data_IF_845704539259
#
_entry.id   IF_845704539259
#
_cell.length_a   1.000
_cell.length_b   1.000
_cell.length_c   1.000
_cell.angle_alpha   90.00
_cell.angle_beta   90.00
_cell.angle_gamma   90.00
#
_symmetry.space_group_name_H-M   'P 1'
#
loop_
_entity.id
_entity.type
_entity.pdbx_description
1 polymer ?
#
# COMPACT_ATOMS: atom_id res chain seq x y z
N UNK A 1 3.66 -5.17 -20.40
CA UNK A 1 2.56 -5.28 -19.32
C UNK A 1 1.27 -5.33 -20.13
N UNK A 2 0.41 -6.10 -19.78
CA UNK A 2 -1.19 -5.89 -20.12
C UNK A 2 -1.63 -5.07 -19.91
N UNK A 3 -2.88 -4.46 -20.66
CA UNK A 3 -3.84 -3.83 -19.81
C UNK A 3 -4.65 -3.56 -18.92
N UNK A 4 -4.78 -5.38 -18.40
CA UNK A 4 -5.44 -5.68 -17.66
C UNK A 4 -5.00 -5.81 -16.23
N UNK A 5 -4.01 -5.90 -16.44
CA UNK A 5 -2.98 -5.61 -15.20
C UNK A 5 -2.31 -4.63 -14.46
N UNK A 6 -2.37 -3.61 -15.93
CA UNK A 6 -2.26 -2.01 -14.90
C UNK A 6 -3.35 -1.72 -14.24
N UNK A 7 -4.52 -2.09 -15.14
CA UNK A 7 -5.71 -1.06 -13.90
C UNK A 7 -5.44 -1.99 -12.86
N UNK A 8 -5.71 -3.42 -12.74
CA UNK A 8 -5.76 -3.97 -11.22
C UNK A 8 -4.81 -3.59 -10.57
N UNK A 9 -3.23 -3.46 -10.64
CA UNK A 9 -2.45 -2.63 -9.71
C UNK A 9 -2.57 -0.92 -9.70
N UNK A 10 -3.46 -0.32 -10.70
CA UNK A 10 -3.91 0.97 -10.03
C UNK A 10 -4.89 0.97 -9.00
N UNK A 11 -5.90 -0.20 -9.31
CA UNK A 11 -6.99 0.41 -8.92
C UNK A 11 -7.04 -0.44 -7.00
N UNK A 12 -6.08 -1.47 -7.12
CA UNK A 12 -5.38 -1.92 -5.68
C UNK A 12 -4.50 -0.65 -4.91
N UNK A 13 -3.80 0.43 -5.51
CA UNK A 13 -2.88 1.35 -5.07
C UNK A 13 -4.27 2.13 -4.87
N UNK A 14 -5.13 2.71 -5.12
CA UNK A 14 -6.50 3.18 -4.96
C UNK A 14 -7.13 2.55 -3.91
N UNK A 15 -7.70 1.68 -3.92
CA UNK A 15 -8.03 0.73 -2.57
C UNK A 15 -7.80 0.97 -1.06
N UNK A 16 -6.56 0.69 -1.29
CA UNK A 16 -5.19 1.13 -0.27
C UNK A 16 -4.77 2.44 0.37
N UNK A 17 -4.44 3.44 -0.45
CA UNK A 17 -5.06 4.90 -0.40
C UNK A 17 -6.43 5.07 0.05
N UNK A 18 -7.56 4.54 -0.38
CA UNK A 18 -8.72 5.47 0.02
C UNK A 18 -9.21 4.75 1.30
N UNK A 19 -8.44 3.62 1.58
CA UNK A 19 -8.74 2.94 2.91
C UNK A 19 -7.98 3.68 4.29
N UNK A 20 -6.72 3.89 3.88
CA UNK A 20 -5.72 4.38 4.52
C UNK A 20 -6.52 5.38 4.66
N UNK A 21 -6.82 6.80 4.07
CA UNK A 21 -7.30 7.80 4.02
C UNK A 21 -8.24 7.96 4.55
N UNK A 22 -9.41 6.88 4.82
CA UNK A 22 -10.61 7.36 5.81
C UNK A 22 -10.43 6.85 6.50
N UNK A 23 -9.59 5.79 7.09
CA UNK A 23 -8.91 5.77 8.60
C UNK A 23 -8.29 6.92 9.68
N UNK A 24 -7.66 7.56 8.66
CA UNK A 24 -6.73 8.91 8.69
C UNK A 24 -7.40 9.84 9.12
N UNK A 25 -8.61 10.02 8.34
CA UNK A 25 -9.53 11.41 8.87
C UNK A 25 -10.59 10.94 9.97
N UNK A 26 -10.74 9.53 9.71
CA UNK A 26 -11.66 9.18 11.38
C UNK A 26 -11.03 10.06 12.36
N UNK A 27 -9.61 9.45 12.77
CA UNK A 27 -8.89 9.12 13.88
C UNK A 27 -8.58 10.69 13.52
N UNK A 28 -8.24 11.36 12.98
CA UNK A 28 -7.86 13.21 13.33
C UNK A 28 -9.35 13.81 13.51
N UNK A 29 -10.07 13.24 13.00
CA UNK A 29 -11.73 14.02 13.50
C UNK A 29 -11.72 13.87 14.75
N UNK A 30 -11.62 12.49 15.22
CA UNK A 30 -11.87 12.23 16.61
C UNK A 30 -10.52 13.21 17.59
N UNK A 31 -9.92 13.25 17.23
CA UNK A 31 -8.27 14.48 17.68
C UNK A 31 -9.13 15.87 17.98
N UNK A 32 -9.43 15.89 16.78
CA UNK A 32 -9.82 17.25 16.64
C UNK A 32 -11.18 17.90 17.50
N UNK A 33 -12.05 17.24 17.85
CA UNK A 33 -13.14 17.36 18.22
C UNK A 33 -12.73 17.03 19.79
N UNK A 34 -12.12 16.15 20.17
CA UNK A 34 -11.13 16.12 21.17
C UNK A 34 -10.48 17.43 22.08
N UNK A 35 -9.70 18.13 21.01
CA UNK A 35 -9.38 19.30 20.70
C UNK A 35 -9.99 20.41 21.04
N UNK A 36 -11.16 20.83 20.48
CA UNK A 36 -12.22 21.51 20.03
C UNK A 36 -13.08 21.45 21.71
N UNK A 37 -13.07 20.23 21.79
CA UNK A 37 -13.91 20.30 23.45
C UNK A 37 -12.91 20.41 24.35
N UNK A 38 -12.03 20.27 24.55
CA UNK A 38 -10.81 20.63 25.47
C UNK A 38 -10.58 22.13 25.51
N UNK A 39 -10.38 22.73 24.48
CA UNK A 39 -9.88 24.41 24.17
C UNK A 39 -11.24 25.11 24.96
N UNK A 40 -12.49 24.47 24.74
CA UNK A 40 -13.69 24.94 24.95
C UNK A 40 -14.21 25.20 26.48
N UNK A 41 -13.66 23.97 27.25
CA UNK A 41 -13.54 24.18 28.68
C UNK A 41 -12.10 24.86 29.18
N UNK A 42 -11.64 24.71 28.75
CA UNK A 42 -9.53 24.92 29.70
C UNK A 42 -9.32 26.63 29.19
N UNK A 43 -9.79 27.08 27.57
CA UNK A 43 -9.03 28.80 27.66
C UNK A 43 -10.69 29.47 27.68
N UNK A 44 -10.84 30.45 27.93
CA UNK A 44 -11.48 31.70 28.09
C UNK A 44 -11.95 32.12 26.86
N UNK A 45 -10.67 32.40 25.88
CA UNK A 45 -10.43 33.45 24.56
C UNK A 45 -11.31 32.22 23.48
N UNK A 46 -11.12 30.66 23.67
CA UNK A 46 -11.52 29.47 22.63
C UNK A 46 -13.09 29.54 22.53
N UNK A 47 -13.42 29.84 24.27
CA UNK A 47 -14.72 29.21 24.89
C UNK A 47 -15.74 30.67 23.90
N UNK A 48 -15.15 31.89 23.66
CA UNK A 48 -16.02 33.03 23.49
C UNK A 48 -15.91 32.80 21.44
N UNK A 49 -15.18 32.06 20.72
CA UNK A 49 -15.22 31.55 19.65
C UNK A 49 -16.51 30.99 18.88
N UNK A 50 -16.95 31.30 17.81
CA UNK A 50 -17.96 30.79 17.15
C UNK A 50 -18.34 29.45 17.18
N UNK A 51 -19.21 28.95 16.75
CA UNK A 51 -19.46 27.17 16.84
C UNK A 51 -18.80 27.18 15.34
N UNK A 52 -19.25 27.72 14.55
CA UNK A 52 -18.73 27.61 13.30
C UNK A 52 -17.74 27.78 12.69
N UNK A 53 -16.55 28.36 13.66
CA UNK A 53 -14.88 28.27 13.55
C UNK A 53 -14.69 27.12 14.30
N UNK A 54 -15.32 26.49 15.39
CA UNK A 54 -14.84 25.47 16.16
C UNK A 54 -15.12 24.09 14.88
N UNK A 55 -16.10 24.48 14.38
CA UNK A 55 -15.92 22.82 13.13
C UNK A 55 -15.31 23.51 11.72
N UNK A 56 -15.20 24.46 11.70
CA UNK A 56 -13.92 24.74 10.57
C UNK A 56 -12.57 24.00 11.10
N UNK A 57 -12.03 23.98 12.52
CA UNK A 57 -11.05 23.87 12.56
C UNK A 57 -11.21 22.22 12.66
N UNK A 58 -12.11 21.89 13.31
CA UNK A 58 -12.48 20.19 13.10
C UNK A 58 -12.13 19.51 11.58
N UNK A 59 -12.70 20.52 10.76
CA UNK A 59 -13.25 19.90 9.42
C UNK A 59 -11.27 19.97 9.08
N UNK A 60 -10.67 20.90 9.39
CA UNK A 60 -9.39 21.34 8.77
C UNK A 60 -8.35 19.71 9.59
N UNK A 61 -8.72 19.56 10.66
CA UNK A 61 -8.10 18.37 11.07
C UNK A 61 -8.41 17.19 10.57
N UNK A 62 -9.69 17.01 9.99
CA UNK A 62 -9.82 15.81 9.11
C UNK A 62 -9.62 15.40 7.48
N UNK A 63 -9.71 16.79 6.87
CA UNK A 63 -9.06 16.53 5.82
C UNK A 63 -7.55 16.70 5.64
N UNK A 64 -6.95 17.20 6.86
CA UNK A 64 -5.54 16.79 7.27
C UNK A 64 -5.03 15.26 7.29
N UNK A 65 -5.97 14.70 8.04
CA UNK A 65 -6.02 13.45 8.52
C UNK A 65 -6.15 12.41 7.20
N UNK A 66 -6.89 12.72 6.18
CA UNK A 66 -6.97 11.83 5.60
C UNK A 66 -6.20 11.98 4.09
N UNK A 67 -5.21 12.87 3.65
CA UNK A 67 -3.98 13.52 2.73
C UNK A 67 -3.24 12.87 3.55
N UNK A 68 -2.62 13.39 4.59
CA UNK A 68 -1.37 12.21 4.92
C UNK A 68 -1.35 10.99 4.89
N UNK A 69 -2.32 10.33 5.52
CA UNK A 69 -2.49 9.07 5.97
C UNK A 69 -2.77 8.29 4.33
N UNK A 70 -3.63 9.25 3.78
CA UNK A 70 -3.49 8.82 2.02
C UNK A 70 -2.07 8.48 1.56
N UNK A 71 -1.44 9.51 1.23
CA UNK A 71 0.12 9.73 0.86
C UNK A 71 1.22 8.75 1.53
N UNK A 72 0.90 8.70 3.04
CA UNK A 72 1.91 7.43 3.57
C UNK A 72 1.72 6.25 2.94
N UNK A 73 0.25 6.03 3.08
CA UNK A 73 0.07 4.40 2.48
C UNK A 73 0.41 4.15 0.91
N UNK A 74 0.69 5.26 0.12
CA UNK A 74 0.86 5.07 -1.24
C UNK A 74 2.31 5.07 -1.02
N UNK A 75 2.72 6.02 -0.47
CA UNK A 75 4.80 6.33 -0.73
C UNK A 75 5.38 4.69 -0.10
N UNK A 76 4.51 4.04 0.97
CA UNK A 76 5.02 2.90 1.87
C UNK A 76 4.79 1.64 0.62
N UNK A 77 3.61 1.89 0.03
CA UNK A 77 3.02 1.15 -0.90
C UNK A 77 4.28 1.03 -2.46
N UNK A 78 4.82 1.77 -2.34
CA UNK A 78 5.75 2.04 -3.88
C UNK A 78 7.25 1.82 -3.55
N UNK A 79 7.80 1.52 -2.01
CA UNK A 79 8.79 1.92 -1.24
C UNK A 79 9.01 0.53 -1.47
N UNK A 80 7.85 -0.54 -1.04
CA UNK A 80 7.78 -1.89 -1.06
C UNK A 80 7.71 -2.44 -1.85
N UNK A 81 7.15 -2.12 -3.26
CA UNK A 81 7.33 -2.44 -4.58
C UNK A 81 8.92 -2.00 -4.72
N UNK A 82 9.25 -1.01 -5.11
CA UNK A 82 11.03 -0.91 -5.26
C UNK A 82 11.65 -1.73 -4.93
N UNK A 83 11.16 -1.82 -3.56
CA UNK A 83 12.46 -2.80 -2.91
C UNK A 83 12.06 -4.22 -2.80
N UNK A 84 11.23 -4.63 -3.60
CA UNK A 84 10.77 -6.57 -3.94
C UNK A 84 10.87 -6.22 -5.04
N UNK A 85 11.05 -5.75 -6.15
CA UNK A 85 11.72 -5.12 -7.59
C UNK A 85 13.47 -4.97 -7.47
N UNK A 86 13.94 -4.63 -6.61
CA UNK A 86 15.01 -4.24 -6.23
C UNK A 86 15.76 -5.94 -5.66
N UNK A 87 14.90 -5.69 -4.58
CA UNK A 87 16.26 -7.53 -4.45
C UNK A 87 15.84 -8.69 -5.36
N UNK A 88 14.18 -8.75 -6.06
CA UNK A 88 14.03 -9.65 -7.48
C UNK A 88 15.18 -9.29 -8.37
N UNK A 89 15.65 -7.93 -9.26
CA UNK A 89 17.00 -8.14 -9.66
C UNK A 89 18.33 -8.37 -9.00
N UNK A 90 18.53 -8.25 -7.95
CA UNK A 90 19.63 -8.52 -7.29
C UNK A 90 20.24 -10.47 -7.09
N UNK A 91 18.90 -10.93 -7.16
CA UNK A 91 18.56 -12.66 -7.16
C UNK A 91 19.07 -12.71 -8.60
N UNK A 92 18.31 -12.30 -9.66
CA UNK A 92 18.54 -12.61 -11.12
C UNK A 92 20.05 -12.45 -11.60
N UNK A 93 20.80 -11.23 -10.97
CA UNK A 93 22.23 -10.87 -10.83
C UNK A 93 22.93 -12.02 -11.06
N UNK A 94 22.81 -12.51 -9.74
CA UNK A 94 23.62 -13.29 -8.96
C UNK A 94 23.77 -14.92 -9.37
N UNK A 95 22.31 -15.06 -10.30
CA UNK A 95 22.26 -16.51 -10.41
C UNK A 95 22.21 -16.22 -11.87
N UNK A 96 22.31 -15.48 -13.08
CA UNK A 96 22.53 -15.65 -14.09
C UNK A 96 24.38 -15.12 -14.30
N UNK A 97 24.88 -14.56 -13.13
CA UNK A 97 26.47 -14.82 -12.76
C UNK A 97 27.05 -16.14 -12.80
N UNK A 98 25.94 -16.89 -11.81
CA UNK A 98 26.67 -18.57 -11.43
C UNK A 98 26.48 -19.05 -13.01
N UNK A 99 25.50 -18.65 -13.62
CA UNK A 99 25.47 -19.45 -15.08
C UNK A 99 26.64 -19.07 -16.31
N UNK A 100 27.25 -18.43 -15.55
CA UNK A 100 28.39 -17.40 -16.50
C UNK A 100 28.43 -16.56 -17.12
N UNK A 101 26.37 -16.18 -17.31
CA UNK A 101 25.97 -15.03 -18.42
C UNK A 101 25.89 -13.65 -17.75
N UNK A 102 25.86 -12.43 -18.47
CA UNK A 102 26.04 -11.36 -18.45
C UNK A 102 24.60 -10.84 -17.71
N UNK A 103 23.97 -10.46 -17.14
CA UNK A 103 22.97 -10.24 -16.76
C UNK A 103 22.92 -8.54 -17.18
N UNK A 104 22.15 -8.84 -18.53
CA UNK A 104 21.39 -7.52 -19.88
C UNK A 104 19.94 -7.56 -18.70
N UNK A 105 19.31 -7.02 -19.33
CA UNK A 105 17.91 -6.60 -18.73
C UNK A 105 17.17 -7.88 -19.60
N UNK A 106 17.29 -8.50 -20.69
CA UNK A 106 16.57 -9.26 -21.75
C UNK A 106 16.76 -10.46 -21.15
N UNK A 107 18.24 -10.85 -20.14
CA UNK A 107 17.85 -12.08 -19.79
C UNK A 107 17.61 -11.89 -18.18
N UNK A 108 17.47 -11.07 -17.23
CA UNK A 108 16.58 -10.98 -16.18
C UNK A 108 15.14 -11.09 -16.40
N UNK A 109 14.68 -10.46 -17.33
CA UNK A 109 13.48 -10.90 -18.14
C UNK A 109 13.16 -12.30 -18.36
N UNK A 110 14.09 -12.73 -18.99
CA UNK A 110 13.86 -14.36 -19.66
C UNK A 110 14.21 -15.19 -18.20
N UNK A 111 14.73 -14.88 -17.12
CA UNK A 111 15.10 -15.57 -15.78
C UNK A 111 13.78 -15.59 -14.85
N UNK A 112 13.00 -14.13 -15.09
CA UNK A 112 11.72 -13.66 -14.48
C UNK A 112 10.54 -14.96 -14.77
N UNK A 113 10.68 -14.57 -16.42
CA UNK A 113 9.93 -15.58 -16.60
C UNK A 113 9.80 -16.89 -16.73
N UNK A 114 10.97 -17.53 -16.23
CA UNK A 114 11.28 -18.87 -15.80
C UNK A 114 11.19 -19.20 -14.54
N UNK A 115 11.05 -18.40 -13.28
CA UNK A 115 10.72 -18.08 -11.85
C UNK A 115 9.42 -18.11 -11.90
N UNK A 116 9.01 -17.66 -12.65
CA UNK A 116 7.36 -17.83 -12.76
C UNK A 116 6.39 -18.89 -13.01
N UNK A 117 7.05 -19.45 -14.13
CA UNK A 117 6.36 -20.79 -14.49
C UNK A 117 6.85 -21.50 -13.85
N UNK A 118 8.16 -22.12 -13.25
CA UNK A 118 8.38 -22.82 -12.51
C UNK A 118 7.31 -22.72 -10.79
N UNK A 119 7.66 -21.54 -10.31
CA UNK A 119 6.09 -21.42 -9.43
C UNK A 119 4.79 -22.07 -9.90
N UNK A 120 4.76 -21.66 -10.86
CA UNK A 120 3.19 -21.79 -11.15
C UNK A 120 2.81 -23.92 -11.30
N UNK A 121 3.99 -24.27 -11.86
CA UNK A 121 4.07 -25.89 -12.02
C UNK A 121 3.97 -26.22 -10.31
N UNK A 122 5.16 -25.54 -9.58
CA UNK A 122 4.51 -26.14 -8.26
C UNK A 122 3.51 -26.16 -7.24
N UNK A 123 2.69 -24.92 -7.90
CA UNK A 123 1.40 -24.71 -7.02
C UNK A 123 0.52 -25.70 -7.46
N UNK A 124 0.29 -26.09 -9.12
CA UNK A 124 -0.69 -26.82 -10.09
C UNK A 124 0.03 -28.43 -9.28
N UNK A 125 1.28 -29.19 -8.66
CA UNK A 125 1.55 -30.07 -8.34
C UNK A 125 0.60 -30.40 -6.92
N UNK A 126 0.91 -29.26 -5.96
CA UNK A 126 0.44 -29.10 -5.26
C UNK A 126 -0.63 -29.33 -4.89
N UNK A 127 -1.53 -28.80 -5.85
CA UNK A 127 -3.08 -28.81 -5.74
C UNK A 127 -3.80 -30.23 -5.99
N UNK A 128 -2.80 -30.37 -7.14
CA UNK A 128 -3.24 -32.05 -7.81
C UNK A 128 -2.84 -33.24 -6.88
N UNK A 129 -2.40 -33.10 -6.00
CA UNK A 129 -1.90 -34.17 -4.82
C UNK A 129 -2.55 -34.09 -3.44
N UNK A 130 -4.06 -33.45 -3.66
CA UNK A 130 -5.05 -33.79 -2.34
C UNK A 130 -5.87 -35.71 -2.55
N UNK A 131 -6.14 -35.92 -1.42
CA UNK A 131 -6.05 -37.18 -1.37
C UNK A 131 -7.87 -37.39 -2.05
N UNK A 132 -7.47 -38.37 -3.08
CA UNK A 132 -8.76 -38.79 -4.04
C UNK A 132 -9.71 -39.50 -2.99
N UNK A 133 -11.55 -39.18 -2.90
CA UNK A 133 -12.12 -39.52 -2.43
C UNK A 133 -12.14 -40.86 -2.01
N UNK A 134 -12.19 -41.47 -1.25
CA UNK A 134 -12.19 -42.72 -0.69
C UNK A 134 -13.58 -43.06 -1.15
N UNK A 135 -13.71 -44.44 -1.87
CA UNK A 135 -15.13 -44.73 -2.25
C UNK A 135 -14.99 -46.64 -1.30
#
# INVERSE_FOLDING_TARGET
MDRATRKEDVERAYQLQAKAGLAGATRATVLGIGLAVLGHYTWPTFRRQTLPFKGFLVSICTVFGLVLSAENALLAHEAERRHTEGAIRKQARIELARRGLVPTETEIAKWKAEQFAARQADLDAAQGSGPGPSR
#
